data_IF_065471848988
#
_entry.id   IF_065471848988
#
_cell.length_a   1.000
_cell.length_b   1.000
_cell.length_c   1.000
_cell.angle_alpha   90.00
_cell.angle_beta   90.00
_cell.angle_gamma   90.00
#
_symmetry.space_group_name_H-M   'P 1'
#
loop_
_entity.id
_entity.type
_entity.pdbx_description
1 polymer ?
#
# COMPACT_ATOMS: atom_id res chain seq x y z
N UNK A 1 14.49 31.26 4.15
CA UNK A 1 16.29 31.15 4.29
C UNK A 1 16.40 29.42 3.65
N UNK A 2 16.68 30.33 2.31
CA UNK A 2 17.20 29.14 1.30
C UNK A 2 18.51 28.10 2.36
N UNK A 3 18.37 26.67 2.22
CA UNK A 3 19.57 26.01 2.62
C UNK A 3 20.26 26.15 1.59
N UNK A 4 22.30 26.83 2.15
CA UNK A 4 23.06 26.82 0.95
C UNK A 4 23.22 25.06 0.72
N UNK A 5 23.19 24.55 -0.34
CA UNK A 5 23.23 23.10 -0.63
C UNK A 5 24.87 23.33 -0.49
N UNK A 6 25.36 22.50 -0.14
CA UNK A 6 26.42 21.89 -0.05
C UNK A 6 27.22 21.42 -1.45
N UNK A 7 27.96 21.71 -1.80
CA UNK A 7 28.75 21.16 -2.93
C UNK A 7 28.89 20.10 -3.39
N UNK A 8 29.23 19.23 -2.68
CA UNK A 8 29.38 17.39 -1.97
C UNK A 8 27.44 17.11 -2.72
N UNK A 9 26.72 17.79 -1.98
CA UNK A 9 25.25 17.21 -2.27
C UNK A 9 24.46 17.79 -3.50
N UNK A 10 25.29 18.55 -4.84
CA UNK A 10 25.32 18.79 -5.79
C UNK A 10 25.65 17.59 -6.36
N UNK A 11 26.93 17.14 -6.20
CA UNK A 11 27.32 15.69 -6.73
C UNK A 11 27.00 14.87 -6.29
N UNK A 12 26.33 14.63 -5.28
CA UNK A 12 25.35 13.37 -4.59
C UNK A 12 26.67 12.00 -3.92
N UNK A 13 27.35 13.36 -3.52
CA UNK A 13 28.72 12.59 -2.93
C UNK A 13 28.85 12.93 -1.42
N UNK A 14 29.67 11.70 -0.97
CA UNK A 14 29.78 11.85 0.77
C UNK A 14 31.11 12.73 0.67
N UNK A 15 31.02 13.61 1.95
CA UNK A 15 32.54 14.25 2.45
C UNK A 15 33.47 13.28 2.19
N UNK A 16 33.93 12.27 2.47
CA UNK A 16 34.77 10.95 2.14
C UNK A 16 35.13 10.64 0.76
N UNK A 17 34.21 10.85 -0.13
CA UNK A 17 34.41 10.68 -1.65
C UNK A 17 34.97 11.69 -2.28
N UNK A 18 34.53 13.16 -1.72
CA UNK A 18 34.86 14.47 -2.41
C UNK A 18 35.99 14.77 -2.15
N UNK A 19 36.60 14.12 -0.53
CA UNK A 19 38.09 14.50 -0.23
C UNK A 19 39.03 13.42 -0.83
N UNK A 20 38.52 12.21 -1.50
CA UNK A 20 39.51 11.16 -2.14
C UNK A 20 39.33 11.80 -3.41
N UNK A 21 38.11 11.89 -4.26
CA UNK A 21 37.92 12.62 -5.47
C UNK A 21 39.44 13.89 -6.13
N UNK A 22 39.06 14.75 -5.06
CA UNK A 22 40.29 16.19 -4.67
C UNK A 22 41.56 15.74 -4.42
N UNK A 23 42.01 14.38 -3.67
CA UNK A 23 43.04 14.50 -3.39
C UNK A 23 43.06 15.35 -2.04
N UNK A 24 42.92 15.62 -1.35
CA UNK A 24 42.84 16.06 -0.33
C UNK A 24 42.22 15.48 1.22
N UNK A 25 42.24 15.53 2.38
CA UNK A 25 41.89 14.96 3.83
C UNK A 25 40.66 15.41 3.85
N UNK A 26 39.87 14.30 4.70
CA UNK A 26 38.30 14.85 4.86
C UNK A 26 38.17 16.22 5.78
N UNK A 27 38.88 16.49 6.64
CA UNK A 27 39.07 17.35 7.21
C UNK A 27 39.34 18.93 6.39
N UNK A 28 40.24 18.65 5.81
CA UNK A 28 40.76 20.11 5.03
C UNK A 28 39.37 19.98 3.38
N UNK A 29 38.76 19.29 3.49
CA UNK A 29 37.17 18.97 2.58
C UNK A 29 35.98 19.97 3.28
N UNK A 30 36.31 19.27 4.34
CA UNK A 30 35.22 19.98 5.62
C UNK A 30 35.39 21.00 5.98
N UNK A 31 36.53 22.03 6.05
CA UNK A 31 36.78 23.41 6.65
C UNK A 31 36.40 24.38 5.39
N UNK A 32 36.90 23.59 4.17
CA UNK A 32 36.25 24.16 2.87
C UNK A 32 34.92 24.35 2.78
N UNK A 33 34.29 23.45 2.94
CA UNK A 33 32.78 23.62 2.73
C UNK A 33 31.60 24.73 3.92
N UNK A 34 32.49 24.65 4.93
CA UNK A 34 32.17 25.25 6.06
C UNK A 34 32.93 27.42 5.62
N UNK A 35 33.36 27.11 4.63
CA UNK A 35 34.89 28.74 4.74
C UNK A 35 35.82 28.78 5.45
N UNK A 36 35.89 28.28 6.05
CA UNK A 36 37.06 28.07 7.04
C UNK A 36 38.67 28.12 6.45
N UNK A 37 38.70 27.64 5.61
CA UNK A 37 39.93 27.17 4.72
C UNK A 37 39.74 26.81 3.35
N UNK A 38 40.72 27.78 2.64
CA UNK A 38 40.91 27.28 0.85
C UNK A 38 41.55 26.10 0.63
N UNK A 39 40.82 25.37 -0.29
CA UNK A 39 41.77 24.50 -0.66
C UNK A 39 43.08 24.18 -1.84
N UNK A 40 43.77 23.34 -1.62
CA UNK A 40 44.77 23.78 -2.58
C UNK A 40 44.54 24.10 -3.89
N UNK A 41 45.08 24.99 -4.58
CA UNK A 41 44.81 25.19 -5.93
C UNK A 41 45.02 24.10 -6.85
N UNK A 42 45.54 22.92 -6.96
CA UNK A 42 45.21 21.71 -7.86
C UNK A 42 43.13 21.35 -7.33
N UNK A 43 43.12 21.23 -6.24
CA UNK A 43 41.66 20.78 -5.62
C UNK A 43 40.87 21.86 -6.35
N UNK A 44 40.86 23.18 -6.30
CA UNK A 44 39.91 24.10 -6.79
C UNK A 44 39.63 24.18 -7.85
N UNK A 45 40.80 23.28 -8.95
CA UNK A 45 40.50 23.24 -10.61
C UNK A 45 40.21 22.30 -10.79
N UNK A 46 40.47 21.03 -10.00
CA UNK A 46 39.80 19.77 -9.92
C UNK A 46 38.02 19.95 -9.74
N UNK A 47 37.69 20.44 -8.51
CA UNK A 47 36.12 21.08 -8.26
C UNK A 47 36.00 21.68 -9.31
N UNK A 48 36.53 22.46 -9.53
CA UNK A 48 35.54 23.45 -11.41
C UNK A 48 35.73 22.49 -12.61
N UNK A 49 36.54 22.01 -13.11
CA UNK A 49 36.33 20.44 -14.17
C UNK A 49 34.71 20.01 -13.65
N UNK A 50 34.58 19.13 -12.02
CA UNK A 50 33.62 18.40 -11.68
C UNK A 50 32.28 19.09 -11.48
N UNK A 51 32.21 20.78 -11.12
CA UNK A 51 31.41 21.33 -11.00
C UNK A 51 30.72 21.69 -12.59
N UNK A 52 31.53 22.16 -13.67
CA UNK A 52 31.49 22.22 -15.02
C UNK A 52 30.87 21.10 -15.64
N UNK A 53 31.38 20.37 -15.31
CA UNK A 53 30.48 18.65 -15.83
C UNK A 53 28.89 18.92 -15.37
N UNK A 54 28.62 18.89 -14.21
CA UNK A 54 26.89 19.07 -13.98
C UNK A 54 26.68 20.55 -14.61
N UNK A 55 26.91 21.53 -14.98
CA UNK A 55 26.17 22.51 -15.61
C UNK A 55 26.10 22.48 -17.15
N UNK A 56 27.65 21.17 -17.70
CA UNK A 56 26.72 21.02 -18.91
C UNK A 56 25.44 20.38 -19.43
N UNK A 57 24.51 21.27 -20.37
CA UNK A 57 23.44 20.57 -20.83
C UNK A 57 23.69 18.94 -21.32
N UNK A 58 22.86 17.86 -20.47
CA UNK A 58 22.75 16.73 -20.58
C UNK A 58 22.57 16.64 -22.00
N UNK A 59 24.10 16.30 -22.98
CA UNK A 59 24.56 15.63 -23.84
C UNK A 59 24.73 14.20 -24.11
N UNK A 60 25.03 13.40 -22.77
CA UNK A 60 24.76 12.47 -22.39
C UNK A 60 24.00 11.85 -21.30
N UNK A 61 22.85 11.24 -21.84
CA UNK A 61 21.81 10.26 -21.25
C UNK A 61 22.13 9.57 -20.62
N UNK A 62 21.76 9.98 -19.14
CA UNK A 62 21.95 8.78 -18.05
C UNK A 62 21.57 7.18 -18.49
N UNK A 63 20.60 6.96 -19.48
CA UNK A 63 19.67 5.87 -19.75
C UNK A 63 20.97 5.03 -20.21
N UNK A 64 22.40 5.71 -21.01
CA UNK A 64 23.60 5.33 -21.38
C UNK A 64 24.46 4.35 -20.10
N UNK A 65 24.16 4.86 -19.32
CA UNK A 65 24.53 4.14 -17.87
C UNK A 65 24.15 3.24 -16.78
N UNK A 66 22.55 3.58 -16.53
CA UNK A 66 21.80 2.66 -15.89
C UNK A 66 20.68 2.41 -16.89
N UNK A 67 20.00 1.12 -17.08
CA UNK A 67 18.87 0.40 -17.80
C UNK A 67 18.47 0.82 -17.19
N UNK A 68 17.51 1.92 -17.44
CA UNK A 68 16.82 2.74 -16.82
C UNK A 68 15.38 2.08 -16.97
N UNK A 69 14.95 1.65 -18.66
CA UNK A 69 13.82 1.34 -19.18
C UNK A 69 13.76 -0.60 -18.25
N UNK A 70 15.08 -1.04 -17.73
CA UNK A 70 14.77 -2.00 -16.95
C UNK A 70 14.32 -1.98 -15.50
N UNK A 71 14.43 -0.90 -14.99
CA UNK A 71 14.01 -0.48 -13.47
C UNK A 71 12.54 0.09 -13.85
N UNK A 72 12.36 0.60 -15.10
CA UNK A 72 10.96 1.11 -15.01
C UNK A 72 9.97 -0.24 -15.63
N UNK A 73 10.72 -1.50 -16.26
CA UNK A 73 10.08 -2.22 -16.28
C UNK A 73 9.59 -3.65 -15.54
N UNK A 74 10.96 -3.13 -14.28
CA UNK A 74 10.07 -4.06 -13.01
C UNK A 74 9.66 -3.55 -11.88
N UNK A 75 9.55 -2.10 -12.35
CA UNK A 75 8.34 -1.50 -11.25
C UNK A 75 7.17 -2.01 -12.12
N UNK A 76 6.87 -2.12 -13.55
CA UNK A 76 5.32 -2.46 -13.82
C UNK A 76 5.26 -3.59 -13.68
N UNK A 77 6.11 -4.66 -13.51
CA UNK A 77 5.66 -6.44 -13.01
C UNK A 77 5.36 -6.42 -11.83
N UNK A 78 5.95 -5.57 -10.85
CA UNK A 78 5.30 -5.60 -9.33
C UNK A 78 4.20 -4.95 -9.31
N UNK A 79 3.65 -3.75 -9.94
CA UNK A 79 2.20 -3.62 -10.21
C UNK A 79 0.99 -4.32 -11.13
N UNK A 80 1.75 -5.04 -11.95
CA UNK A 80 0.70 -6.37 -12.14
C UNK A 80 0.74 -7.97 -11.10
N UNK A 81 2.01 -8.03 -10.79
CA UNK A 81 1.76 -8.66 -9.63
C UNK A 81 0.77 -8.44 -8.34
N UNK A 82 1.14 -7.35 -7.67
CA UNK A 82 -0.03 -6.65 -6.88
C UNK A 82 -1.75 -6.62 -7.42
N UNK A 83 -1.67 -6.25 -8.86
CA UNK A 83 -3.49 -6.41 -9.12
C UNK A 83 -3.49 -7.58 -9.09
N UNK A 84 -2.89 -9.30 -9.08
CA UNK A 84 -3.06 -10.36 -9.30
C UNK A 84 -3.43 -10.45 -7.89
N UNK A 85 -2.87 -10.39 -7.14
CA UNK A 85 -3.16 -10.57 -5.49
C UNK A 85 -4.21 -10.14 -5.19
N UNK A 86 -4.61 -8.35 -5.39
CA UNK A 86 -5.63 -7.74 -5.42
C UNK A 86 -6.68 -8.59 -5.58
N UNK A 87 -7.17 -8.88 -6.66
CA UNK A 87 -8.26 -9.65 -7.71
C UNK A 87 -8.39 -11.06 -6.53
N UNK A 88 -7.41 -11.77 -6.58
CA UNK A 88 -7.93 -12.67 -5.37
C UNK A 88 -7.92 -12.70 -4.19
N UNK A 89 -7.82 -11.37 -3.59
CA UNK A 89 -8.46 -10.98 -1.77
C UNK A 89 -9.80 -10.73 -2.32
N UNK A 90 -10.29 -9.76 -3.28
CA UNK A 90 -11.63 -9.60 -3.77
C UNK A 90 -12.18 -10.74 -3.55
N UNK A 91 -12.19 -11.57 -4.84
CA UNK A 91 -13.01 -13.00 -4.69
C UNK A 91 -12.67 -13.27 -3.27
N UNK A 92 -11.79 -13.74 -2.59
CA UNK A 92 -12.32 -14.07 -1.31
C UNK A 92 -13.07 -13.89 -0.33
N UNK A 93 -12.60 -12.52 -0.16
CA UNK A 93 -13.97 -11.51 0.49
C UNK A 93 -15.37 -11.47 0.40
N UNK A 94 -15.66 -11.63 -1.26
CA UNK A 94 -16.83 -11.54 -1.66
C UNK A 94 -17.73 -12.43 -1.40
N UNK A 95 -16.76 -13.86 -1.61
CA UNK A 95 -17.46 -15.04 -0.94
C UNK A 95 -17.53 -15.36 0.26
N UNK A 96 -16.60 -14.71 1.54
CA UNK A 96 -16.85 -14.77 2.56
C UNK A 96 -18.16 -13.90 3.03
N UNK A 97 -17.94 -12.83 2.27
CA UNK A 97 -19.69 -11.95 2.50
C UNK A 97 -20.60 -12.53 2.02
N UNK A 98 -20.83 -13.39 1.16
CA UNK A 98 -21.98 -14.09 0.57
C UNK A 98 -22.09 -15.38 1.37
N UNK A 99 -21.44 -16.08 2.30
CA UNK A 99 -21.49 -17.24 3.39
C UNK A 99 -21.95 -16.36 4.43
N UNK A 100 -21.50 -15.36 5.13
CA UNK A 100 -22.18 -14.77 5.52
C UNK A 100 -23.54 -14.15 5.51
N UNK A 101 -23.72 -13.56 4.97
CA UNK A 101 -25.25 -12.80 4.49
C UNK A 101 -26.57 -13.75 4.42
N UNK A 102 -25.86 -15.13 3.44
CA UNK A 102 -26.58 -16.44 3.42
C UNK A 102 -26.81 -17.02 4.96
N UNK A 103 -26.04 -17.15 5.65
CA UNK A 103 -26.05 -17.59 7.22
C UNK A 103 -26.89 -16.59 8.23
N UNK A 104 -26.94 -15.06 7.70
CA UNK A 104 -27.93 -14.65 8.60
C UNK A 104 -29.72 -14.37 7.80
N UNK A 105 -29.69 -14.57 6.64
CA UNK A 105 -30.81 -14.28 6.35
C UNK A 105 -31.68 -16.27 6.34
N UNK A 106 -30.67 -16.99 6.58
CA UNK A 106 -31.36 -18.38 7.11
C UNK A 106 -31.58 -18.05 8.24
N UNK A 107 -30.97 -17.19 9.37
CA UNK A 107 -31.74 -16.93 10.89
C UNK A 107 -33.03 -16.56 10.59
N UNK A 108 -32.58 -15.31 10.04
CA UNK A 108 -33.79 -14.06 9.27
C UNK A 108 -35.50 -15.02 8.80
N UNK A 109 -34.84 -15.83 7.96
CA UNK A 109 -36.18 -16.97 7.66
C UNK A 109 -36.59 -17.58 8.86
N UNK A 110 -36.01 -18.11 9.57
CA UNK A 110 -36.45 -18.86 10.75
C UNK A 110 -37.14 -18.11 11.66
N UNK A 111 -36.72 -17.01 11.87
CA UNK A 111 -37.30 -16.28 13.11
C UNK A 111 -38.63 -15.54 12.30
N UNK A 112 -38.72 -15.54 11.32
CA UNK A 112 -40.22 -14.98 10.50
C UNK A 112 -40.67 -16.67 10.32
N UNK A 113 -40.76 -17.57 10.09
CA UNK A 113 -41.40 -18.81 10.31
C UNK A 113 -41.96 -19.25 11.48
N UNK A 114 -40.94 -19.23 12.68
CA UNK A 114 -41.56 -19.14 14.28
C UNK A 114 -42.79 -18.29 14.07
N UNK A 115 -42.42 -17.11 14.34
CA UNK A 115 -43.63 -15.84 14.51
C UNK A 115 -45.00 -16.10 13.21
N UNK A 116 -45.08 -16.84 12.04
CA UNK A 116 -46.11 -17.20 11.19
C UNK A 116 -46.59 -18.23 12.43
N UNK A 117 -46.13 -19.26 12.60
CA UNK A 117 -46.71 -20.12 13.47
C UNK A 117 -47.29 -20.00 14.47
N UNK A 118 -46.57 -18.68 15.13
CA UNK A 118 -47.13 -18.71 16.84
C UNK A 118 -48.73 -17.51 16.27
N UNK A 119 -48.24 -16.94 15.08
CA UNK A 119 -49.60 -16.19 14.77
C UNK A 119 -51.30 -16.71 14.28
N UNK A 120 -50.69 -18.46 13.82
CA UNK A 120 -51.43 -19.07 12.94
C UNK A 120 -52.52 -19.72 14.03
N UNK A 121 -52.56 -19.42 14.73
CA UNK A 121 -53.98 -19.86 16.00
C UNK A 121 -53.60 -21.58 16.16
N UNK A 122 -52.52 -22.31 15.71
CA UNK A 122 -52.20 -23.72 15.74
C UNK A 122 -52.18 -23.75 17.40
N UNK A 123 -53.04 -24.70 18.30
CA UNK A 123 -52.65 -25.63 19.10
C UNK A 123 -51.44 -26.37 19.46
N UNK A 124 -50.33 -25.55 19.82
CA UNK A 124 -48.88 -26.23 19.62
C UNK A 124 -48.89 -27.01 20.89
N UNK A 125 -48.60 -28.12 20.20
CA UNK A 125 -48.10 -28.90 21.83
C UNK A 125 -47.02 -28.43 22.28
N UNK A 126 -46.89 -28.93 23.56
CA UNK A 126 -45.79 -28.70 24.18
C UNK A 126 -44.23 -29.09 23.63
N UNK A 127 -44.30 -30.56 23.04
CA UNK A 127 -43.22 -31.12 22.05
C UNK A 127 -43.22 -29.74 20.48
N UNK A 128 -44.21 -29.10 20.10
CA UNK A 128 -43.37 -28.22 19.38
C UNK A 128 -43.41 -26.64 19.73
N UNK A 129 -43.73 -26.47 20.59
CA UNK A 129 -43.15 -25.51 21.45
C UNK A 129 -41.72 -25.55 21.87
N UNK A 130 -41.55 -26.95 22.39
CA UNK A 130 -39.87 -26.86 23.10
C UNK A 130 -38.91 -26.72 21.71
N UNK A 131 -39.41 -27.53 20.43
CA UNK A 131 -38.54 -27.31 19.50
C UNK A 131 -38.55 -25.89 19.01
N UNK A 132 -39.52 -25.40 18.64
CA UNK A 132 -39.54 -23.74 18.89
C UNK A 132 -38.98 -22.37 19.13
N UNK A 133 -38.60 -23.03 20.23
CA UNK A 133 -37.73 -22.09 21.08
C UNK A 133 -35.86 -22.65 21.00
N UNK A 134 -36.14 -24.24 20.46
CA UNK A 134 -34.51 -24.14 20.37
C UNK A 134 -33.84 -23.75 18.69
N UNK A 135 -34.96 -23.43 18.07
CA UNK A 135 -34.58 -22.94 16.62
C UNK A 135 -34.75 -21.71 16.88
N UNK A 136 -35.16 -21.23 17.47
CA UNK A 136 -35.37 -19.18 17.84
C UNK A 136 -33.98 -19.55 18.32
N UNK A 137 -33.82 -19.89 19.52
CA UNK A 137 -32.26 -19.65 19.56
C UNK A 137 -30.90 -19.88 19.03
N UNK A 138 -31.22 -20.66 18.10
CA UNK A 138 -30.34 -21.17 17.00
C UNK A 138 -30.41 -20.04 16.12
N UNK A 139 -31.20 -19.65 15.34
CA UNK A 139 -31.73 -18.42 14.69
C UNK A 139 -30.82 -17.41 15.29
N UNK A 140 -31.16 -17.02 16.39
CA UNK A 140 -30.67 -15.39 16.96
C UNK A 140 -29.17 -15.73 17.36
N UNK A 141 -28.18 -16.94 17.37
CA UNK A 141 -27.07 -16.92 17.51
C UNK A 141 -26.14 -16.79 16.21
N UNK A 142 -27.08 -17.75 15.04
CA UNK A 142 -26.23 -17.53 13.49
C UNK A 142 -26.94 -15.84 13.14
N UNK A 143 -27.94 -14.88 13.72
CA UNK A 143 -27.71 -13.90 13.29
C UNK A 143 -26.70 -13.00 14.10
N UNK A 144 -26.52 -12.92 15.39
CA UNK A 144 -25.56 -12.48 15.88
C UNK A 144 -23.97 -13.01 15.74
N UNK A 145 -23.58 -14.11 15.48
CA UNK A 145 -22.59 -14.41 14.74
C UNK A 145 -22.32 -14.01 12.86
N UNK A 146 -23.21 -13.72 12.49
CA UNK A 146 -23.25 -13.37 10.93
C UNK A 146 -23.69 -12.11 10.86
N UNK A 147 -23.80 -11.12 11.68
CA UNK A 147 -24.63 -9.98 11.82
C UNK A 147 -24.50 -8.77 11.08
N UNK A 148 -25.24 -7.69 11.26
CA UNK A 148 -24.75 -6.51 10.03
C UNK A 148 -23.34 -6.34 10.17
N UNK A 149 -22.54 -5.89 11.89
CA UNK A 149 -21.50 -5.37 11.90
C UNK A 149 -20.60 -6.46 10.99
N UNK A 150 -20.30 -7.20 11.02
CA UNK A 150 -19.77 -7.98 10.96
C UNK A 150 -19.79 -8.08 8.71
N UNK A 151 -20.86 -7.90 8.74
CA UNK A 151 -21.15 -7.91 7.50
C UNK A 151 -20.65 -6.42 6.75
N UNK A 152 -20.71 -5.56 7.71
CA UNK A 152 -20.42 -4.23 7.00
C UNK A 152 -18.94 -3.73 6.78
N UNK A 153 -18.25 -4.65 8.51
CA UNK A 153 -16.77 -4.73 7.68
C UNK A 153 -15.73 -5.65 6.00
N UNK A 154 -16.60 -6.67 6.02
CA UNK A 154 -16.69 -7.29 4.99
C UNK A 154 -17.28 -6.67 3.73
N UNK A 155 -18.05 -5.62 3.63
CA UNK A 155 -18.24 -4.49 1.95
C UNK A 155 -17.28 -3.75 2.64
N UNK A 156 -16.81 -3.18 3.60
CA UNK A 156 -15.98 -2.05 3.64
C UNK A 156 -14.74 -2.48 3.44
N UNK A 157 -14.14 -3.52 3.87
CA UNK A 157 -12.91 -4.37 3.20
C UNK A 157 -12.98 -4.59 1.42
N UNK A 158 -13.82 -5.37 1.20
CA UNK A 158 -14.25 -5.47 -0.92
C UNK A 158 -14.40 -4.26 -1.44
N UNK A 159 -15.04 -2.98 -1.21
CA UNK A 159 -14.83 -1.43 -1.62
C UNK A 159 -13.69 -0.93 -1.02
N UNK A 160 -12.83 -1.22 -0.22
CA UNK A 160 -11.13 -0.56 -0.37
C UNK A 160 -10.53 -1.44 -1.31
N UNK A 161 -10.39 -2.66 -1.45
CA UNK A 161 -9.77 -3.88 -2.76
C UNK A 161 -10.19 -3.30 -3.82
N UNK A 162 -11.44 -2.93 -4.18
CA UNK A 162 -12.21 -2.28 -5.85
C UNK A 162 -11.59 -1.19 -5.59
N UNK A 163 -10.89 -0.08 -4.50
CA UNK A 163 -10.73 1.26 -4.96
C UNK A 163 -9.16 0.84 -4.96
N UNK A 164 -8.16 0.02 -4.60
CA UNK A 164 -7.31 -0.15 -4.57
C UNK A 164 -6.45 -1.01 -6.05
N UNK A 165 -7.80 -1.56 -7.01
CA UNK A 165 -7.42 -1.78 -8.14
C UNK A 165 -7.31 -0.63 -9.10
N UNK A 166 -8.29 0.12 -8.46
CA UNK A 166 -8.51 1.29 -9.63
C UNK A 166 -7.12 1.84 -9.67
N UNK A 167 -6.44 1.65 -8.83
CA UNK A 167 -5.25 2.90 -8.31
C UNK A 167 -3.82 1.95 -8.96
N UNK A 168 -4.11 0.43 -8.52
CA UNK A 168 -3.04 -0.21 -9.28
C UNK A 168 -3.36 -0.41 -11.12
N UNK A 169 -4.67 -0.13 -11.79
CA UNK A 169 -4.54 -0.25 -12.87
C UNK A 169 -4.17 1.35 -13.83
N UNK A 170 -4.08 2.68 -12.66
CA UNK A 170 -3.61 3.64 -13.70
C UNK A 170 -1.81 3.80 -13.04
N UNK A 171 -1.27 2.70 -11.94
CA UNK A 171 0.38 3.36 -12.20
C UNK A 171 0.65 1.76 -12.95
N UNK A 172 -0.52 1.09 -13.69
CA UNK A 172 0.11 0.31 -14.82
C UNK A 172 0.25 0.89 -16.31
N UNK A 173 -0.67 2.08 -16.38
CA UNK A 173 -0.60 2.93 -17.89
C UNK A 173 0.32 3.98 -18.13
N UNK A 174 0.84 4.07 -16.51
CA UNK A 174 2.20 5.20 -16.46
C UNK A 174 3.22 4.19 -16.87
#
# INVERSE_FOLDING_TARGET
MNQDKKIRELLGLRQEDMAILLRVTRTQWSMYEIGKRDLPLVAQLKLGELLAFIQEPKNATIDSFVDLKSEEAKAKKVFENLKLINKHRQILTEYKLKAIEKKYEAGVTTLRFIHFLETKDQQIVAEQEMVLTVLKAKAEDAMRKNGLPLQAKYRFKLKSLLQEEVLLNEMVQE
#
